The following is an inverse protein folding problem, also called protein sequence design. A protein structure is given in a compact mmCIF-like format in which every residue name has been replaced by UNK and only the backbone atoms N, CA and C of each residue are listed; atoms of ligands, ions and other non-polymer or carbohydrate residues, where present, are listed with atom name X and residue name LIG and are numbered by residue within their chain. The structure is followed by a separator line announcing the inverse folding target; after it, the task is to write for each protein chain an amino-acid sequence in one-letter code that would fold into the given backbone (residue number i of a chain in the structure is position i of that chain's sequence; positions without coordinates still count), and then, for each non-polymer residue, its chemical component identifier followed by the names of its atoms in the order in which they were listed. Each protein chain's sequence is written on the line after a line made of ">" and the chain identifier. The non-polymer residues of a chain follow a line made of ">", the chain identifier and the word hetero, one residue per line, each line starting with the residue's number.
data_IF_846280067419
#
_entry.id   IF_846280067419
#
_cell.length_a   1.000
_cell.length_b   1.000
_cell.length_c   1.000
_cell.angle_alpha   90.00
_cell.angle_beta   90.00
_cell.angle_gamma   90.00
#
_symmetry.space_group_name_H-M   'P 1'
#
loop_
_entity.id
_entity.type
_entity.pdbx_description
1 polymer ?
#
# COMPACT_ATOMS: atom_id res chain seq x y z
N UNK A 1 -28.31 -12.57 24.12
CA UNK A 1 -28.78 -11.50 25.71
C UNK A 1 -28.75 -9.65 24.88
N UNK A 2 -28.56 -9.10 23.62
CA UNK A 2 -28.53 -8.03 23.17
C UNK A 2 -30.11 -7.26 22.93
N UNK A 3 -30.81 -7.88 22.26
CA UNK A 3 -32.41 -7.61 22.19
C UNK A 3 -32.87 -7.04 23.64
N UNK A 4 -32.78 -7.69 24.67
CA UNK A 4 -33.54 -7.24 25.63
C UNK A 4 -33.43 -5.46 26.37
N UNK A 5 -32.01 -4.84 25.89
CA UNK A 5 -31.87 -3.77 26.42
C UNK A 5 -32.45 -2.68 25.37
N UNK A 6 -32.68 -2.67 23.98
CA UNK A 6 -33.17 -1.57 23.15
C UNK A 6 -34.93 -1.46 23.51
N UNK A 7 -35.45 -2.57 23.67
CA UNK A 7 -36.81 -2.69 24.12
C UNK A 7 -37.18 -1.74 25.47
N UNK A 8 -36.54 -1.89 26.15
CA UNK A 8 -36.65 -1.26 27.53
C UNK A 8 -36.65 0.14 27.58
N UNK A 9 -35.08 0.69 26.95
CA UNK A 9 -34.94 2.07 26.70
C UNK A 9 -35.73 2.90 25.71
N UNK A 10 -36.99 2.07 24.86
CA UNK A 10 -37.55 2.65 23.96
C UNK A 10 -39.38 2.91 24.66
N UNK A 11 -39.54 1.96 25.43
CA UNK A 11 -40.55 2.02 26.41
C UNK A 11 -40.56 3.30 27.52
N UNK A 12 -39.25 3.21 28.20
CA UNK A 12 -38.74 4.62 28.75
C UNK A 12 -39.07 6.07 28.18
N UNK A 13 -38.76 6.26 26.62
CA UNK A 13 -38.89 7.09 25.96
C UNK A 13 -40.48 7.68 26.07
N UNK A 14 -41.50 6.53 26.20
CA UNK A 14 -42.73 6.98 25.58
C UNK A 14 -43.79 7.06 26.89
N UNK A 15 -43.34 6.64 28.16
CA UNK A 15 -43.59 7.21 29.49
C UNK A 15 -43.91 8.78 29.71
N UNK A 16 -42.70 9.37 28.89
CA UNK A 16 -42.36 11.24 29.40
C UNK A 16 -43.35 11.79 28.50
N UNK A 17 -43.94 11.37 27.35
CA UNK A 17 -44.82 12.10 26.20
C UNK A 17 -46.21 12.15 26.75
N UNK A 18 -46.15 13.62 27.30
CA UNK A 18 -47.72 13.83 27.46
C UNK A 18 -48.57 14.43 26.18
N UNK A 19 -49.21 13.73 25.59
CA UNK A 19 -50.20 14.29 24.66
C UNK A 19 -51.08 14.75 25.01
N UNK A 20 -50.98 16.49 24.32
CA UNK A 20 -51.93 17.10 24.71
C UNK A 20 -53.45 17.12 23.67
N UNK A 21 -53.21 15.94 22.83
CA UNK A 21 -55.04 15.56 22.07
C UNK A 21 -54.55 14.24 21.11
N UNK A 22 -55.80 13.96 21.77
CA UNK A 22 -56.32 12.44 21.35
C UNK A 22 -55.80 12.30 19.79
N UNK A 23 -55.84 13.11 18.53
CA UNK A 23 -55.65 13.25 17.24
C UNK A 23 -53.63 12.14 17.02
N UNK A 24 -53.22 13.32 18.21
CA UNK A 24 -51.50 12.71 17.80
C UNK A 24 -51.50 11.13 18.48
N UNK A 25 -52.31 10.52 19.45
CA UNK A 25 -51.92 9.41 19.99
C UNK A 25 -51.89 8.33 18.82
N UNK A 26 -53.51 8.69 17.72
CA UNK A 26 -53.36 7.84 16.31
C UNK A 26 -52.15 7.65 15.45
N UNK A 27 -51.33 8.88 15.76
CA UNK A 27 -50.80 8.94 14.63
C UNK A 27 -49.61 7.98 14.96
N UNK A 28 -49.08 8.20 15.80
CA UNK A 28 -48.29 7.28 16.37
C UNK A 28 -48.52 5.82 16.92
N UNK A 29 -49.52 5.57 17.16
CA UNK A 29 -49.77 4.00 16.87
C UNK A 29 -50.06 3.71 15.22
N UNK A 30 -50.62 4.57 14.66
CA UNK A 30 -50.45 3.75 12.85
C UNK A 30 -48.74 3.98 12.49
N UNK A 31 -47.99 4.93 13.52
CA UNK A 31 -46.52 4.97 12.46
C UNK A 31 -46.05 3.65 13.45
N UNK A 32 -46.54 3.05 14.17
CA UNK A 32 -45.96 2.30 14.90
C UNK A 32 -45.96 0.37 14.42
N UNK A 33 -47.76 0.36 13.90
CA UNK A 33 -47.91 -0.30 13.22
C UNK A 33 -47.19 -0.40 11.80
N UNK A 34 -47.02 0.44 11.00
CA UNK A 34 -46.37 0.69 9.86
C UNK A 34 -44.97 0.43 10.09
N UNK A 35 -44.38 0.60 11.09
CA UNK A 35 -42.73 0.02 11.71
C UNK A 35 -42.71 -1.38 11.68
N UNK A 36 -44.00 -2.29 12.79
CA UNK A 36 -44.00 -3.18 13.21
C UNK A 36 -44.67 -4.39 11.34
N UNK A 37 -45.29 -4.10 10.76
CA UNK A 37 -45.63 -4.49 9.32
C UNK A 37 -44.81 -4.35 8.43
N UNK A 38 -43.79 -3.61 8.40
CA UNK A 38 -42.07 -3.36 7.63
C UNK A 38 -41.19 -4.35 8.26
N UNK A 39 -40.91 -4.37 9.45
CA UNK A 39 -40.57 -5.52 10.13
C UNK A 39 -41.03 -7.33 9.90
N UNK A 40 -42.12 -7.17 9.82
CA UNK A 40 -42.50 -8.30 9.19
C UNK A 40 -42.66 -8.84 8.06
N UNK A 41 -42.78 -7.99 7.23
CA UNK A 41 -43.23 -8.20 5.47
C UNK A 41 -41.51 -8.53 4.70
N UNK A 42 -40.19 -8.10 5.93
CA UNK A 42 -38.90 -8.20 4.84
C UNK A 42 -38.65 -9.25 5.57
N UNK A 43 -38.11 -10.29 4.73
CA UNK A 43 -37.50 -12.08 5.71
C UNK A 43 -36.31 -11.11 6.11
N UNK A 44 -35.73 -11.82 7.18
CA UNK A 44 -34.27 -11.40 7.70
C UNK A 44 -33.98 -11.85 6.44
N UNK A 45 -32.36 -10.99 6.52
CA UNK A 45 -31.54 -11.22 5.21
C UNK A 45 -31.01 -12.72 5.40
N UNK A 46 -30.88 -13.74 4.81
CA UNK A 46 -30.58 -15.09 4.42
C UNK A 46 -29.46 -15.02 4.57
N UNK A 47 -28.53 -15.42 5.85
CA UNK A 47 -27.39 -15.39 5.90
C UNK A 47 -26.91 -16.33 4.77
N UNK A 48 -26.63 -15.69 3.23
CA UNK A 48 -26.25 -16.43 2.41
C UNK A 48 -24.67 -16.85 2.39
N UNK A 49 -24.21 -18.34 3.13
CA UNK A 49 -23.42 -18.76 2.53
C UNK A 49 -23.09 -18.95 1.15
N UNK A 50 -23.07 -18.17 0.62
CA UNK A 50 -22.33 -18.46 -0.90
C UNK A 50 -21.23 -17.39 -0.79
N UNK A 51 -20.46 -16.46 -0.46
CA UNK A 51 -19.32 -15.78 -0.69
C UNK A 51 -18.10 -15.39 -0.80
N UNK A 52 -17.67 -17.30 -0.34
CA UNK A 52 -16.19 -17.63 -0.65
C UNK A 52 -15.42 -17.28 -1.63
N UNK A 53 -16.19 -17.28 -2.90
CA UNK A 53 -15.82 -17.66 -4.35
C UNK A 53 -15.55 -16.22 -5.47
N UNK A 54 -16.55 -15.11 -5.11
CA UNK A 54 -16.46 -13.33 -4.71
C UNK A 54 -15.42 -12.99 -3.91
N UNK A 55 -14.82 -13.49 -3.16
CA UNK A 55 -14.26 -12.73 -1.99
C UNK A 55 -12.56 -13.11 -2.41
N UNK A 56 -12.04 -14.06 -2.92
CA UNK A 56 -10.63 -14.86 -3.48
C UNK A 56 -10.36 -13.66 -4.59
N UNK A 57 -11.27 -13.26 -5.62
CA UNK A 57 -11.01 -12.25 -6.78
C UNK A 57 -10.70 -10.78 -6.07
N UNK A 58 -10.96 -10.33 -4.89
CA UNK A 58 -11.04 -8.99 -4.13
C UNK A 58 -9.94 -8.95 -3.40
N UNK A 59 -9.42 -10.31 -2.79
CA UNK A 59 -8.30 -10.29 -2.20
C UNK A 59 -7.04 -9.36 -3.02
N UNK A 60 -6.91 -9.80 -4.18
CA UNK A 60 -5.59 -9.76 -4.90
C UNK A 60 -5.54 -8.59 -5.45
N UNK A 61 -6.33 -7.56 -5.14
CA UNK A 61 -6.58 -6.32 -5.94
C UNK A 61 -5.94 -5.63 -5.22
N UNK A 62 -4.80 -5.22 -6.03
CA UNK A 62 -3.51 -4.04 -5.58
C UNK A 62 -3.48 -2.50 -6.14
N UNK A 63 -3.47 -1.38 -5.36
CA UNK A 63 -3.20 -0.21 -6.74
C UNK A 63 -1.94 0.23 -5.75
N UNK A 64 -0.83 0.62 -6.98
CA UNK A 64 0.58 1.07 -6.43
C UNK A 64 0.70 2.02 -6.84
N UNK A 65 1.41 2.75 -5.86
CA UNK A 65 1.00 4.51 -6.03
C UNK A 65 2.94 5.09 -6.18
N UNK A 66 3.00 5.53 -6.94
CA UNK A 66 4.45 6.39 -7.19
C UNK A 66 4.36 7.79 -7.64
N UNK A 67 5.59 8.19 -7.36
CA UNK A 67 5.88 9.54 -7.94
C UNK A 67 7.04 9.48 -8.69
N UNK A 68 7.10 9.45 -9.59
CA UNK A 68 8.36 8.90 -10.48
C UNK A 68 9.23 10.18 -10.78
N UNK A 69 10.69 10.24 -11.79
CA UNK A 69 10.99 11.22 -12.45
C UNK A 69 10.30 11.41 -13.95
N UNK A 70 10.37 12.38 -14.21
CA UNK A 70 9.96 12.34 -15.93
C UNK A 70 10.79 11.31 -16.87
N UNK A 71 10.67 10.58 -17.79
CA UNK A 71 10.74 9.30 -18.23
C UNK A 71 11.69 10.27 -19.59
N UNK A 72 12.33 11.19 -19.14
CA UNK A 72 12.76 12.13 -20.34
C UNK A 72 14.50 12.08 -20.78
N UNK A 73 14.96 10.14 -20.88
CA UNK A 73 16.12 9.89 -21.17
C UNK A 73 15.97 8.33 -21.15
N UNK A 74 16.24 7.38 -22.02
CA UNK A 74 16.32 5.81 -22.03
C UNK A 74 16.91 5.04 -20.79
N UNK A 75 17.61 6.22 -20.03
CA UNK A 75 18.10 5.19 -18.96
C UNK A 75 17.16 5.57 -17.91
N UNK A 76 16.54 6.44 -17.63
CA UNK A 76 15.26 6.27 -16.78
C UNK A 76 14.02 5.53 -17.40
N UNK A 77 13.43 5.35 -19.15
CA UNK A 77 13.24 4.41 -19.80
C UNK A 77 12.98 3.06 -19.18
N UNK A 78 14.45 2.47 -19.05
CA UNK A 78 14.61 1.19 -19.42
C UNK A 78 14.73 0.87 -18.24
N UNK A 79 15.19 1.22 -16.54
CA UNK A 79 14.59 1.38 -15.26
C UNK A 79 13.34 1.38 -15.16
N UNK A 80 12.32 1.64 -15.62
CA UNK A 80 11.28 1.99 -14.96
C UNK A 80 10.67 1.01 -16.18
N UNK A 81 11.00 0.40 -16.95
CA UNK A 81 10.47 -0.89 -17.75
C UNK A 81 10.72 -1.74 -16.49
N UNK A 82 11.88 -2.06 -16.38
CA UNK A 82 12.12 -3.03 -15.28
C UNK A 82 11.48 -3.13 -13.82
N UNK A 83 11.18 -2.06 -13.22
CA UNK A 83 10.78 -1.54 -11.94
C UNK A 83 8.86 -2.03 -12.03
N UNK A 84 8.20 -1.13 -13.35
CA UNK A 84 7.06 -0.78 -13.22
C UNK A 84 6.21 -2.41 -13.62
N UNK A 85 7.39 -3.66 -14.38
CA UNK A 85 6.77 -4.74 -14.59
C UNK A 85 6.44 -5.91 -13.62
N UNK A 86 7.84 -5.29 -12.72
CA UNK A 86 7.56 -6.64 -11.38
C UNK A 86 6.38 -6.04 -10.49
N UNK A 87 5.63 -4.80 -11.08
CA UNK A 87 4.60 -4.20 -9.80
C UNK A 87 3.19 -4.84 -10.79
N UNK A 88 3.50 -4.65 -11.77
CA UNK A 88 2.24 -5.11 -13.15
C UNK A 88 2.14 -6.34 -13.26
N UNK A 89 3.34 -7.21 -12.93
CA UNK A 89 3.18 -8.83 -13.18
C UNK A 89 2.90 -9.54 -11.41
N UNK A 90 3.05 -8.63 -10.36
CA UNK A 90 2.64 -9.03 -8.59
C UNK A 90 1.01 -9.64 -9.25
N UNK A 91 0.02 -9.26 -10.04
CA UNK A 91 -0.90 -9.55 -9.80
C UNK A 91 -2.16 -9.10 -11.17
N UNK A 92 -2.51 -10.14 -12.17
CA UNK A 92 -3.19 -9.68 -13.33
C UNK A 92 -4.46 -8.07 -13.06
N UNK A 93 -4.82 -7.79 -11.51
CA UNK A 93 -5.82 -6.72 -11.49
C UNK A 93 -4.23 -5.52 -11.09
N UNK A 94 -3.47 -5.97 -10.65
CA UNK A 94 -2.49 -4.38 -9.89
C UNK A 94 -2.80 -3.58 -10.52
N UNK A 95 -2.94 -2.12 -10.16
CA UNK A 95 -2.74 -1.22 -10.50
C UNK A 95 -1.39 -0.02 -10.48
N UNK A 96 -0.94 0.49 -11.43
CA UNK A 96 0.09 1.38 -11.02
C UNK A 96 -0.67 3.18 -11.07
N UNK A 97 -0.56 3.61 -10.08
CA UNK A 97 -1.15 4.59 -9.97
C UNK A 97 -0.10 6.04 -9.85
N UNK A 98 -0.23 6.64 -10.81
CA UNK A 98 1.40 7.51 -10.94
C UNK A 98 0.21 9.09 -11.21
N UNK A 99 1.11 9.65 -9.70
CA UNK A 99 0.82 11.02 -9.16
C UNK A 99 1.34 11.91 -10.02
N UNK A 100 0.72 12.38 -11.24
CA UNK A 100 1.08 13.14 -12.40
C UNK A 100 0.50 13.13 -13.25
N UNK A 101 0.51 14.43 -14.52
CA UNK A 101 -0.19 13.94 -15.65
C UNK A 101 0.64 13.18 -16.31
N UNK A 102 -0.16 12.48 -17.42
CA UNK A 102 0.97 11.62 -18.45
C UNK A 102 1.77 12.43 -19.45
N UNK A 103 1.29 13.38 -19.79
CA UNK A 103 2.24 14.30 -20.52
C UNK A 103 3.62 14.48 -19.37
N UNK A 104 3.53 14.86 -18.42
CA UNK A 104 4.80 14.96 -17.62
C UNK A 104 5.76 14.13 -17.14
N UNK A 105 4.91 12.76 -16.76
CA UNK A 105 5.54 11.40 -16.75
C UNK A 105 6.37 10.81 -18.14
N UNK A 106 5.91 10.65 -19.08
CA UNK A 106 6.19 10.11 -20.21
C UNK A 106 6.35 11.58 -21.48
N UNK A 107 6.78 12.52 -21.59
CA UNK A 107 6.65 13.33 -22.51
C UNK A 107 7.01 13.20 -24.04
N UNK A 108 7.78 12.04 -24.03
CA UNK A 108 8.02 11.79 -25.27
C UNK A 108 7.81 10.18 -25.95
N UNK A 109 6.57 10.09 -25.11
CA UNK A 109 6.08 9.25 -25.34
C UNK A 109 7.20 7.89 -25.23
N UNK A 110 8.36 7.89 -24.72
CA UNK A 110 9.53 6.74 -24.43
C UNK A 110 9.27 5.27 -23.86
N UNK A 111 7.72 5.16 -23.05
CA UNK A 111 7.37 3.96 -22.20
C UNK A 111 6.00 3.51 -22.43
N UNK A 112 5.11 4.53 -22.14
CA UNK A 112 3.94 4.01 -21.91
C UNK A 112 3.34 3.46 -23.03
N UNK A 113 3.43 3.38 -24.79
CA UNK A 113 3.07 2.51 -25.40
C UNK A 113 3.90 1.37 -25.37
N UNK A 114 4.70 0.80 -24.98
CA UNK A 114 5.18 -0.11 -24.34
C UNK A 114 4.57 -0.81 -23.26
N UNK A 115 4.64 -0.41 -21.69
CA UNK A 115 4.18 -0.42 -21.20
C UNK A 115 2.21 -0.99 -21.54
N UNK A 116 1.85 -0.23 -21.88
CA UNK A 116 0.24 -0.56 -22.60
C UNK A 116 -0.24 -1.89 -23.46
N UNK A 117 0.96 -1.71 -23.91
CA UNK A 117 0.93 -3.14 -24.81
C UNK A 117 1.25 -4.40 -24.24
N UNK A 118 2.08 -4.23 -23.24
CA UNK A 118 2.41 -5.44 -22.44
C UNK A 118 1.58 -5.63 -21.63
N UNK A 119 0.61 -4.86 -20.71
CA UNK A 119 -0.39 -5.33 -19.80
C UNK A 119 -1.30 -4.39 -19.93
N UNK A 120 -2.02 -4.38 -21.23
CA UNK A 120 -3.16 -3.69 -21.32
C UNK A 120 -3.65 -2.14 -20.99
N UNK A 121 -4.72 -2.05 -20.86
CA UNK A 121 -5.38 -0.36 -21.09
C UNK A 121 -5.92 -0.56 -19.29
N UNK A 122 -6.09 0.70 -18.85
CA UNK A 122 -5.97 0.73 -17.57
C UNK A 122 -5.44 0.39 -16.14
N UNK A 123 -4.17 -0.23 -16.66
CA UNK A 123 -3.18 -0.94 -15.71
C UNK A 123 -2.59 0.37 -14.85
N UNK A 124 -2.02 0.86 -16.37
CA UNK A 124 -0.90 2.20 -15.22
C UNK A 124 -2.54 3.37 -15.03
N UNK A 125 -2.43 4.22 -14.75
CA UNK A 125 -3.84 5.25 -13.84
C UNK A 125 -2.79 6.77 -13.67
N UNK A 126 -3.58 7.63 -14.25
CA UNK A 126 -2.60 8.88 -13.85
C UNK A 126 -3.97 9.92 -12.65
N UNK A 127 -3.14 10.02 -11.72
CA UNK A 127 -3.84 10.76 -10.67
C UNK A 127 -3.82 12.57 -10.95
N UNK A 128 -4.11 13.27 -9.56
CA UNK A 128 -3.45 14.74 -9.99
C UNK A 128 -2.32 15.19 -9.22
N UNK A 129 -1.94 15.95 -10.24
CA UNK A 129 -0.86 16.57 -9.41
C UNK A 129 -0.41 17.00 -7.94
N UNK A 130 0.24 16.33 -7.68
CA UNK A 130 0.44 16.73 -5.89
C UNK A 130 1.26 18.39 -5.52
N UNK A 131 1.25 18.70 -4.45
CA UNK A 131 1.15 20.52 -4.63
C UNK A 131 2.97 19.96 -4.25
N UNK A 132 3.49 21.31 -4.06
CA UNK A 132 4.88 21.51 -4.36
C UNK A 132 5.23 22.75 -3.10
N UNK A 133 6.69 22.60 -2.84
CA UNK A 133 6.87 23.89 -2.42
C UNK A 133 7.56 24.93 -3.74
N UNK A 134 8.08 26.34 -3.32
CA UNK A 134 8.72 27.44 -4.08
C UNK A 134 9.35 26.80 -5.49
N UNK A 135 10.25 25.84 -4.88
CA UNK A 135 11.61 25.12 -5.92
C UNK A 135 10.28 24.17 -6.55
N UNK A 136 9.87 23.87 -6.44
CA UNK A 136 8.77 22.57 -6.72
C UNK A 136 9.08 21.08 -6.22
N UNK A 137 9.52 21.26 -4.98
CA UNK A 137 9.55 19.67 -4.42
C UNK A 137 8.55 19.23 -3.75
N UNK A 138 7.98 18.24 -4.21
CA UNK A 138 6.83 17.47 -4.19
C UNK A 138 6.74 17.18 -2.52
N UNK A 139 5.28 17.71 -1.77
CA UNK A 139 5.15 17.00 -0.58
C UNK A 139 4.74 15.57 -0.03
N UNK A 140 5.26 15.24 0.81
CA UNK A 140 4.63 13.92 1.43
C UNK A 140 2.94 13.72 1.61
N UNK A 141 3.22 14.76 2.08
CA UNK A 141 1.33 14.13 3.03
C UNK A 141 0.44 14.44 1.57
N UNK A 142 0.69 15.30 0.75
CA UNK A 142 0.01 15.75 -0.61
C UNK A 142 0.02 14.12 -1.21
N UNK A 143 1.21 13.63 -1.28
CA UNK A 143 1.64 12.16 -2.24
C UNK A 143 0.42 10.76 -1.31
N UNK A 144 0.44 10.72 0.22
CA UNK A 144 0.01 9.87 0.55
C UNK A 144 -1.64 9.96 0.81
N UNK A 145 -2.42 11.41 0.86
CA UNK A 145 -3.51 11.98 0.84
C UNK A 145 -4.32 11.67 -0.74
N UNK A 146 -3.47 12.40 -1.48
CA UNK A 146 -4.10 12.01 -3.12
C UNK A 146 -4.12 10.75 -3.48
N UNK A 147 -3.09 9.83 -3.15
CA UNK A 147 -2.53 8.74 -3.38
C UNK A 147 -4.02 7.64 -3.02
N UNK A 148 -4.66 7.55 -1.74
CA UNK A 148 -5.48 7.49 -0.93
C UNK A 148 -7.11 7.49 -1.99
N UNK A 149 -7.05 8.60 -1.90
CA UNK A 149 -8.22 9.39 -2.58
C UNK A 149 -8.66 8.78 -3.72
N UNK A 150 -7.81 8.86 -4.63
CA UNK A 150 -7.54 7.84 -6.05
C UNK A 150 -7.63 6.31 -6.01
N UNK A 151 -6.57 5.93 -5.04
CA UNK A 151 -6.80 4.55 -4.92
C UNK A 151 -8.37 3.47 -4.72
N UNK A 152 -8.61 2.49 -5.39
CA UNK A 152 -9.78 2.22 -5.81
C UNK A 152 -9.93 0.46 -5.37
N UNK A 153 -9.25 0.26 -4.80
CA UNK A 153 -8.49 -1.13 -3.98
C UNK A 153 -7.92 -1.35 -2.58
N UNK A 154 -8.94 -2.56 -2.18
CA UNK A 154 -8.64 -2.56 -1.07
C UNK A 154 -6.82 -2.43 -0.17
N UNK A 155 -5.99 -2.81 -1.22
CA UNK A 155 -4.93 -3.10 -0.48
C UNK A 155 -3.95 -2.04 -1.70
N UNK A 156 -3.16 -0.79 -0.67
CA UNK A 156 -2.80 0.50 -1.62
C UNK A 156 -1.08 0.40 -1.15
N UNK A 157 -0.10 0.69 -2.17
CA UNK A 157 1.26 0.26 -1.65
C UNK A 157 2.05 2.03 -2.08
N UNK A 158 2.28 2.79 -1.22
CA UNK A 158 3.41 3.85 -1.50
C UNK A 158 4.50 3.20 -1.58
N UNK A 159 5.35 3.52 -3.23
CA UNK A 159 6.72 2.75 -2.89
C UNK A 159 7.69 3.97 -4.25
N UNK A 160 8.98 3.70 -3.93
CA UNK A 160 9.51 4.66 -4.63
C UNK A 160 9.71 3.76 -5.87
N UNK A 161 10.06 4.91 -6.96
CA UNK A 161 10.29 4.60 -8.58
C UNK A 161 11.09 3.48 -9.33
N UNK A 162 12.00 3.05 -8.17
CA UNK A 162 13.44 2.59 -8.35
C UNK A 162 13.29 1.21 -7.61
N UNK A 163 12.25 0.80 -6.93
CA UNK A 163 12.19 -0.50 -6.64
C UNK A 163 11.22 -1.74 -6.74
N UNK A 164 11.80 -2.74 -7.01
CA UNK A 164 11.49 -4.21 -7.68
C UNK A 164 10.79 -4.91 -6.56
N UNK A 165 9.39 -5.56 -6.60
CA UNK A 165 8.69 -6.55 -5.90
C UNK A 165 9.29 -7.71 -6.34
N UNK A 166 9.97 -8.51 -5.44
CA UNK A 166 10.20 -9.81 -5.86
C UNK A 166 9.50 -10.43 -5.88
N UNK A 167 9.92 -12.34 -5.95
CA UNK A 167 9.23 -13.07 -6.05
C UNK A 167 8.71 -13.66 -4.48
N UNK A 168 7.40 -13.79 -4.20
CA UNK A 168 6.58 -14.14 -3.26
C UNK A 168 6.41 -12.60 -2.36
N UNK A 169 6.51 -11.73 -3.06
CA UNK A 169 6.28 -10.78 -2.37
C UNK A 169 4.35 -10.63 -1.99
N UNK A 170 3.87 -10.22 -2.97
CA UNK A 170 1.90 -9.87 -2.90
C UNK A 170 1.78 -10.95 -2.39
N UNK A 171 2.03 -12.97 -2.52
CA UNK A 171 1.56 -14.03 -1.41
C UNK A 171 1.73 -13.80 -0.18
N UNK A 172 2.87 -12.85 0.74
CA UNK A 172 3.37 -12.76 1.74
C UNK A 172 2.23 -11.33 2.39
N UNK A 173 1.79 -10.51 1.51
CA UNK A 173 0.98 -9.41 1.55
C UNK A 173 -0.66 -9.60 1.78
N UNK A 174 -1.17 -11.58 1.07
CA UNK A 174 -2.13 -12.08 0.70
C UNK A 174 -1.91 -12.25 2.45
N UNK A 175 -1.17 -13.53 2.58
CA UNK A 175 -1.27 -13.56 3.67
C UNK A 175 -1.54 -12.84 4.86
N UNK A 176 -0.99 -11.83 5.47
CA UNK A 176 -0.95 -11.19 6.03
C UNK A 176 -2.41 -10.34 5.54
N UNK A 177 -3.03 -10.02 4.87
CA UNK A 177 -4.31 -9.60 4.78
C UNK A 177 -5.47 -10.57 5.17
N UNK A 178 -5.42 -12.01 4.92
CA UNK A 178 -6.11 -12.69 5.40
C UNK A 178 -6.25 -13.17 7.20
N UNK A 179 -5.09 -13.05 7.69
CA UNK A 179 -4.30 -12.81 9.11
C UNK A 179 -5.38 -11.77 9.67
N UNK A 180 -4.93 -9.95 9.65
CA UNK A 180 -5.65 -9.61 10.21
C UNK A 180 -7.06 -9.01 9.83
N UNK A 181 -7.58 -9.35 8.60
CA UNK A 181 -8.70 -8.78 8.00
C UNK A 181 -9.53 -10.17 8.64
N UNK A 182 -9.21 -11.22 9.07
CA UNK A 182 -10.44 -12.06 9.78
C UNK A 182 -10.51 -11.68 11.45
N UNK A 183 -9.59 -10.81 11.49
CA UNK A 183 -9.18 -10.23 13.17
C UNK A 183 -10.11 -8.81 13.10
N UNK A 184 -11.18 -8.53 12.20
CA UNK A 184 -11.26 -6.75 11.54
C UNK A 184 -10.33 -5.76 11.97
N UNK A 185 -9.18 -6.21 11.54
CA UNK A 185 -8.01 -5.09 11.92
C UNK A 185 -7.70 -4.64 9.86
N UNK A 186 -7.40 -3.41 10.64
CA UNK A 186 -6.48 -2.93 9.56
C UNK A 186 -5.35 -3.02 9.57
N UNK A 187 -3.98 -2.71 8.87
CA UNK A 187 -2.80 -3.27 9.12
C UNK A 187 -2.35 -2.11 8.25
N UNK A 188 -0.54 -2.09 8.28
CA UNK A 188 0.51 -1.60 7.24
C UNK A 188 1.73 -2.55 7.40
N UNK A 189 2.34 -2.40 6.43
CA UNK A 189 3.52 -3.32 5.89
C UNK A 189 4.51 -2.32 5.57
N UNK A 190 5.36 -3.11 6.01
CA UNK A 190 6.68 -2.60 5.41
C UNK A 190 7.79 -3.37 5.05
N UNK A 191 8.84 -3.35 4.29
CA UNK A 191 10.21 -3.96 4.48
C UNK A 191 11.32 -3.49 4.77
N UNK A 192 12.80 -3.95 4.52
CA UNK A 192 14.09 -3.84 4.65
C UNK A 192 14.10 -3.89 3.16
N UNK A 193 14.63 -3.22 2.40
CA UNK A 193 15.28 -3.15 1.05
C UNK A 193 16.97 -3.79 1.11
N UNK A 194 17.41 -4.55 -0.28
CA UNK A 194 18.28 -4.79 -0.58
C UNK A 194 19.15 -4.03 -1.50
N UNK A 195 20.12 -3.49 -1.87
CA UNK A 195 20.78 -2.40 -2.83
C UNK A 195 21.58 -3.83 -3.53
N UNK A 196 21.55 -3.04 -4.38
CA UNK A 196 22.41 -3.81 -6.39
C UNK A 196 22.38 -2.71 -7.71
N UNK A 197 23.79 -3.22 -7.90
CA UNK A 197 23.74 -2.31 -9.27
C UNK A 197 23.32 -3.27 -9.97
N UNK A 198 22.74 -2.49 -11.19
CA UNK A 198 22.46 -2.86 -12.60
C UNK A 198 23.21 -2.12 -13.71
N UNK A 199 23.89 -2.36 -14.38
CA UNK A 199 24.37 -1.65 -15.18
C UNK A 199 23.29 -1.15 -16.38
N UNK A 200 23.58 0.36 -16.69
CA UNK A 200 22.24 0.77 -18.07
C UNK A 200 22.09 -0.42 -19.01
N UNK A 201 24.43 -0.83 -19.66
CA UNK A 201 23.52 -1.85 -20.76
C UNK A 201 22.57 -3.00 -21.00
N UNK A 202 22.58 -3.77 -19.37
CA UNK A 202 21.62 -4.56 -19.47
C UNK A 202 20.20 -3.98 -19.18
N UNK A 203 19.97 -2.96 -18.65
CA UNK A 203 18.95 -2.83 -18.72
C UNK A 203 18.36 -2.07 -19.93
N UNK A 204 19.33 -1.62 -20.95
CA UNK A 204 18.83 -1.63 -22.13
C UNK A 204 18.36 -2.46 -23.20
N UNK A 205 19.66 -3.83 -23.32
CA UNK A 205 19.21 -4.90 -23.24
C UNK A 205 17.71 -5.29 -22.86
N UNK A 206 17.56 -5.68 -21.89
CA UNK A 206 15.82 -5.60 -21.25
C UNK A 206 14.88 -5.15 -22.05
N UNK A 207 14.98 -3.72 -22.52
CA UNK A 207 14.59 -3.06 -23.31
C UNK A 207 14.06 -3.54 -24.71
N UNK A 208 15.82 -3.72 -25.23
CA UNK A 208 15.59 -3.81 -26.27
C UNK A 208 15.17 -5.55 -27.00
N UNK A 209 14.95 -6.45 -26.09
CA UNK A 209 14.73 -7.64 -26.07
C UNK A 209 13.59 -7.61 -26.73
N UNK A 210 12.00 -6.96 -25.72
CA UNK A 210 10.98 -6.81 -26.01
C UNK A 210 10.64 -6.42 -26.92
N UNK A 211 11.30 -4.99 -27.42
CA UNK A 211 11.05 -4.41 -28.87
C UNK A 211 11.14 -5.31 -29.82
N UNK A 212 12.27 -6.08 -29.99
CA UNK A 212 12.99 -6.88 -31.34
C UNK A 212 11.82 -8.07 -31.48
N UNK A 213 10.82 -8.61 -29.80
CA UNK A 213 9.94 -9.49 -29.44
C UNK A 213 8.36 -9.47 -29.90
N UNK A 214 8.47 -7.97 -30.60
CA UNK A 214 6.81 -7.46 -30.92
C UNK A 214 5.88 -7.50 -29.81
N UNK A 215 6.50 -7.35 -28.31
CA UNK A 215 5.95 -7.74 -27.21
C UNK A 215 4.83 -9.24 -27.36
N UNK A 216 5.02 -9.68 -28.33
CA UNK A 216 4.96 -10.96 -28.25
C UNK A 216 6.10 -11.92 -27.32
N UNK A 217 5.40 -12.89 -25.91
CA UNK A 217 6.53 -13.08 -24.89
C UNK A 217 7.99 -13.43 -25.73
N UNK A 218 8.56 -12.93 -25.31
CA UNK A 218 10.11 -13.50 -25.79
C UNK A 218 10.31 -14.99 -24.79
N UNK A 219 11.33 -15.87 -25.26
CA UNK A 219 11.41 -16.63 -24.11
C UNK A 219 12.32 -15.95 -23.04
N UNK A 220 12.83 -14.86 -22.91
CA UNK A 220 13.19 -14.05 -21.55
C UNK A 220 11.84 -13.05 -20.87
N UNK A 221 10.85 -13.42 -21.27
CA UNK A 221 9.74 -12.52 -20.93
C UNK A 221 8.60 -13.16 -20.21
N UNK A 222 8.50 -12.96 -18.82
CA UNK A 222 8.74 -11.79 -17.90
C UNK A 222 9.77 -12.08 -17.28
N UNK A 223 11.33 -11.23 -17.08
CA UNK A 223 12.11 -11.78 -16.54
C UNK A 223 12.33 -12.00 -15.24
N UNK A 224 13.23 -12.69 -14.52
CA UNK A 224 13.50 -13.44 -13.48
C UNK A 224 13.73 -11.90 -12.50
N UNK A 225 13.42 -11.50 -11.56
CA UNK A 225 13.39 -10.62 -11.23
C UNK A 225 14.63 -10.79 -9.85
N UNK A 226 14.50 -12.14 -9.14
CA UNK A 226 15.21 -12.40 -8.57
C UNK A 226 16.95 -12.61 -8.94
N UNK A 227 16.66 -13.02 -9.92
CA UNK A 227 18.26 -13.27 -10.74
C UNK A 227 18.73 -11.70 -11.45
N UNK A 228 18.27 -11.25 -12.00
CA UNK A 228 18.01 -9.53 -11.96
C UNK A 228 19.10 -9.13 -10.80
N UNK A 229 18.45 -9.21 -9.43
CA UNK A 229 19.03 -8.85 -8.30
C UNK A 229 20.20 -9.83 -7.66
N UNK A 230 21.08 -10.92 -7.99
CA UNK A 230 21.38 -12.28 -7.86
C UNK A 230 22.79 -11.19 -7.22
N UNK A 231 23.19 -10.09 -7.42
CA UNK A 231 24.39 -9.47 -6.44
C UNK A 231 24.33 -9.01 -5.61
N UNK A 232 22.54 -9.01 -5.25
CA UNK A 232 22.16 -7.91 -3.86
C UNK A 232 22.67 -8.20 -2.85
N UNK A 233 22.98 -6.48 -2.15
CA UNK A 233 22.84 -7.11 -0.52
C UNK A 233 22.66 -6.35 0.42
N UNK A 234 22.43 -6.61 1.45
CA UNK A 234 21.04 -5.79 2.81
C UNK A 234 21.58 -4.95 2.91
N UNK A 235 20.44 -3.67 2.98
CA UNK A 235 20.34 -2.42 2.83
C UNK A 235 20.42 -2.37 4.84
N UNK A 236 20.77 -1.10 5.66
CA UNK A 236 20.72 -0.33 6.99
C UNK A 236 18.86 -1.19 6.74
N UNK A 237 18.57 -1.38 8.18
CA UNK A 237 17.33 -1.39 8.86
C UNK A 237 16.11 -0.13 8.49
N UNK A 238 17.11 0.91 8.02
CA UNK A 238 16.39 2.10 8.12
C UNK A 238 15.42 2.67 6.56
N UNK A 239 16.42 1.61 5.51
CA UNK A 239 16.02 1.59 4.27
C UNK A 239 14.59 1.45 3.65
N UNK A 240 13.68 2.13 4.11
CA UNK A 240 12.23 1.50 3.80
C UNK A 240 11.77 2.50 2.91
N UNK A 241 11.49 1.80 1.80
CA UNK A 241 11.02 2.41 0.40
C UNK A 241 9.41 1.76 -0.28
N UNK A 242 9.02 1.33 0.45
CA UNK A 242 7.59 1.21 0.75
C UNK A 242 6.50 1.11 1.41
N UNK A 243 5.26 1.41 1.51
CA UNK A 243 4.04 1.82 2.63
C UNK A 243 3.02 1.15 2.06
N UNK A 244 2.75 -0.15 2.88
CA UNK A 244 1.74 -0.53 2.26
C UNK A 244 0.33 -0.83 3.29
N UNK A 245 -0.70 -0.93 2.79
CA UNK A 245 -1.94 -0.30 3.84
C UNK A 245 -3.32 -1.02 3.32
N UNK A 246 -3.39 -1.82 4.16
CA UNK A 246 -5.03 -2.23 3.65
C UNK A 246 -6.13 -1.36 4.35
N UNK A 247 -6.96 -0.55 3.38
CA UNK A 247 -7.81 0.37 3.79
C UNK A 247 -9.04 0.30 4.25
N UNK A 248 -9.84 -1.05 4.70
CA UNK A 248 -10.75 -1.50 5.00
C UNK A 248 -9.92 -2.02 6.47
N UNK A 249 -10.81 -2.25 7.51
CA UNK A 249 -12.18 -1.76 7.73
C UNK A 249 -12.11 -0.37 8.57
N UNK A 250 -11.05 0.38 8.48
CA UNK A 250 -10.99 1.95 9.37
C UNK A 250 -10.68 2.74 8.00
N UNK A 251 -11.36 4.08 8.36
CA UNK A 251 -10.86 5.49 7.09
C UNK A 251 -9.34 5.76 8.17
N UNK A 252 -8.50 5.96 6.97
CA UNK A 252 -7.24 6.17 7.94
C UNK A 252 -7.12 7.82 7.18
N UNK A 253 -6.93 8.95 8.57
CA UNK A 253 -6.67 9.93 8.14
C UNK A 253 -4.95 10.32 7.75
N UNK A 254 -4.79 10.72 6.80
CA UNK A 254 -3.35 11.37 6.68
C UNK A 254 -3.34 12.40 6.63
N UNK A 255 -4.28 13.47 6.62
CA UNK A 255 -3.97 14.80 6.81
C UNK A 255 -3.03 15.08 8.89
N UNK A 256 -2.59 14.30 9.44
CA UNK A 256 -1.69 14.10 10.12
C UNK A 256 -0.39 13.76 9.75
N UNK A 257 0.14 13.58 8.55
CA UNK A 257 1.19 13.58 8.05
C UNK A 257 1.51 15.12 7.96
N UNK A 258 3.01 15.30 8.27
CA UNK A 258 3.36 16.68 8.07
C UNK A 258 3.82 16.95 6.70
N UNK A 259 4.21 18.06 6.21
CA UNK A 259 4.31 18.20 4.92
C UNK A 259 5.78 18.23 4.93
N UNK A 260 6.19 17.41 4.51
CA UNK A 260 7.62 16.86 4.41
C UNK A 260 7.96 16.85 3.13
N UNK A 261 9.30 17.41 2.49
CA UNK A 261 9.36 17.55 1.56
C UNK A 261 9.97 15.82 0.73
N UNK A 262 9.35 15.63 -0.29
CA UNK A 262 9.79 14.40 -0.86
C UNK A 262 11.51 14.20 -1.38
N UNK A 263 12.17 13.39 -1.32
CA UNK A 263 13.54 12.63 -1.48
C UNK A 263 14.77 13.59 -0.38
N UNK A 264 13.76 13.89 0.80
CA UNK A 264 14.69 14.50 2.01
C UNK A 264 14.68 13.60 2.96
N UNK A 265 15.61 13.28 3.76
CA UNK A 265 15.83 12.68 4.74
C UNK A 265 14.55 12.95 5.41
N UNK A 266 14.23 12.12 6.64
CA UNK A 266 13.64 12.06 7.86
C UNK A 266 12.43 11.22 7.88
N UNK A 267 11.29 11.56 6.85
CA UNK A 267 9.66 11.03 6.38
C UNK A 267 9.76 9.80 6.63
N UNK A 268 10.53 8.99 5.84
CA UNK A 268 10.43 7.53 5.93
C UNK A 268 9.96 7.09 7.46
N UNK A 269 11.29 6.94 8.56
CA UNK A 269 11.12 6.55 9.69
C UNK A 269 9.49 7.43 10.56
N UNK A 270 9.76 8.11 10.39
CA UNK A 270 8.67 9.52 10.74
C UNK A 270 7.11 8.92 10.31
N UNK A 271 6.66 8.26 8.98
CA UNK A 271 5.55 7.64 8.69
C UNK A 271 5.68 6.62 9.67
N UNK A 272 6.66 5.38 9.37
CA UNK A 272 6.70 4.02 9.71
C UNK A 272 6.29 4.47 11.72
N UNK A 273 7.15 5.29 12.19
CA UNK A 273 5.90 5.79 13.56
C UNK A 273 4.94 5.93 13.88
N UNK A 274 4.22 6.38 12.96
CA UNK A 274 3.00 7.12 12.33
C UNK A 274 2.01 5.62 12.99
N UNK A 275 2.74 5.22 11.07
CA UNK A 275 1.76 4.02 11.25
C UNK A 275 1.67 2.99 12.24
N UNK A 276 2.61 2.49 12.97
CA UNK A 276 2.92 2.12 13.97
C UNK A 276 1.99 2.29 15.43
N UNK A 277 1.60 3.64 15.68
CA UNK A 277 1.32 4.27 16.41
C UNK A 277 -0.55 4.35 16.10
N UNK A 278 -0.83 3.96 14.78
CA UNK A 278 -2.58 4.05 14.73
C UNK A 278 -2.90 2.98 14.35
N UNK A 279 -1.68 1.63 13.65
CA UNK A 279 -2.36 0.49 13.29
C UNK A 279 -1.52 -0.50 13.94
N UNK A 280 -1.35 -1.95 13.64
CA UNK A 280 -0.41 -2.62 13.15
C UNK A 280 0.57 -2.68 12.48
N UNK A 281 1.72 -2.33 12.28
CA UNK A 281 2.55 -2.32 11.37
C UNK A 281 3.48 -3.85 11.46
N UNK A 282 3.52 -4.62 9.98
CA UNK A 282 4.11 -5.41 10.09
C UNK A 282 5.33 -5.18 9.63
N UNK A 283 6.76 -5.74 9.65
CA UNK A 283 7.97 -5.57 8.96
C UNK A 283 7.70 -7.34 8.12
N UNK A 284 7.71 -7.51 6.74
CA UNK A 284 8.12 -8.63 5.98
C UNK A 284 9.76 -9.27 6.14
N UNK A 285 10.44 -9.13 7.37
CA UNK A 285 11.53 -10.19 8.19
C UNK A 285 12.76 -9.18 7.57
N UNK A 286 14.12 -9.76 8.04
CA UNK A 286 14.87 -9.53 8.27
C UNK A 286 15.75 -10.50 6.61
N UNK A 287 15.06 -11.69 6.66
CA UNK A 287 15.01 -12.67 5.76
C UNK A 287 14.37 -12.42 4.28
N UNK A 288 13.70 -11.12 4.51
CA UNK A 288 13.26 -11.02 3.04
C UNK A 288 12.96 -9.70 2.65
N UNK A 289 13.52 -8.61 1.55
CA UNK A 289 13.77 -7.49 0.60
C UNK A 289 13.28 -7.67 -0.32
N UNK A 290 12.90 -5.86 -0.46
CA UNK A 290 12.76 -5.68 -1.89
C UNK A 290 13.58 -4.95 -2.73
N UNK A 291 14.25 -4.89 -3.82
CA UNK A 291 15.38 -4.55 -4.13
C UNK A 291 15.66 -3.18 -5.05
N UNK A 292 16.11 -2.69 -4.20
CA UNK A 292 16.56 -1.12 -4.74
C UNK A 292 17.46 -1.02 -5.85
N UNK A 293 16.91 -0.43 -7.06
CA UNK A 293 17.95 -0.33 -7.79
C UNK A 293 19.12 0.56 -7.67
N UNK A 294 20.14 0.69 -7.53
CA UNK A 294 21.48 1.63 -7.21
C UNK A 294 21.04 2.79 -8.04
N UNK A 295 21.06 3.84 -7.51
CA UNK A 295 21.68 5.37 -8.29
C UNK A 295 22.09 6.33 -7.04
N UNK A 296 22.91 6.96 -7.99
CA UNK A 296 23.39 8.61 -7.37
C UNK A 296 22.46 9.11 -6.58
N UNK A 297 22.84 9.32 -5.03
CA UNK A 297 21.74 10.22 -4.48
C UNK A 297 21.80 11.25 -4.66
N UNK A 298 20.84 12.28 -5.06
CA UNK A 298 20.69 13.29 -5.17
C UNK A 298 20.37 14.34 -3.59
N UNK A 299 20.94 15.45 -3.51
CA UNK A 299 20.09 16.71 -2.56
C UNK A 299 20.01 16.00 -1.38
N UNK A 300 21.05 15.06 -0.63
CA UNK A 300 20.23 13.99 0.99
C UNK A 300 21.53 14.75 1.92
N UNK A 301 22.20 16.03 1.62
CA UNK A 301 23.02 16.56 2.68
C UNK A 301 22.77 17.59 3.78
N UNK A 302 22.63 16.96 5.04
CA UNK A 302 22.22 17.85 6.18
C UNK A 302 22.85 19.07 6.02
N UNK A 303 22.98 19.88 5.16
CA UNK A 303 23.20 20.92 5.26
C UNK A 303 22.17 21.63 4.37
N UNK A 304 21.09 20.77 3.40
CA UNK A 304 20.42 20.99 2.61
C UNK A 304 18.98 21.54 3.67
N UNK A 305 18.55 23.17 3.39
CA UNK A 305 17.35 23.32 4.11
C UNK A 305 16.00 22.68 4.10
N UNK A 306 15.67 22.28 3.26
CA UNK A 306 14.42 20.86 3.25
C UNK A 306 15.18 19.82 3.83
N UNK A 307 16.00 19.34 4.58
CA UNK A 307 16.65 18.25 5.51
C UNK A 307 16.20 19.26 6.43
N UNK A 308 16.76 20.00 6.89
CA UNK A 308 16.56 20.47 8.44
C UNK A 308 15.36 20.98 8.70
N UNK A 309 13.76 21.40 7.42
CA UNK A 309 13.11 21.71 7.57
C UNK A 309 12.18 20.75 8.22
N UNK A 310 12.64 19.11 7.36
CA UNK A 310 11.98 17.55 7.72
C UNK A 310 12.27 17.30 8.88
N UNK A 311 13.23 17.68 9.55
CA UNK A 311 13.83 17.25 10.72
C UNK A 311 12.67 18.09 11.75
N UNK A 312 12.80 19.60 11.91
CA UNK A 312 12.28 20.57 12.55
C UNK A 312 10.44 20.13 12.05
N UNK A 313 10.21 19.85 11.13
CA UNK A 313 8.86 18.62 10.98
C UNK A 313 8.10 17.44 11.82
N UNK A 314 9.30 16.74 11.44
CA UNK A 314 9.52 15.59 12.33
C UNK A 314 9.22 16.08 13.98
N UNK A 315 10.03 16.75 14.39
CA UNK A 315 10.14 16.95 15.97
C UNK A 315 8.98 17.73 16.61
N UNK A 316 8.18 18.78 15.53
CA UNK A 316 7.04 19.28 16.18
C UNK A 316 6.03 18.29 16.21
N UNK A 317 6.05 16.81 15.37
CA UNK A 317 5.05 16.74 15.15
C UNK A 317 5.36 14.68 16.24
N UNK A 318 6.03 14.56 17.07
CA UNK A 318 5.92 13.33 17.77
C UNK A 318 7.46 12.75 17.78
N UNK A 319 8.13 13.64 16.62
CA UNK A 319 9.45 13.17 16.83
C UNK A 319 10.08 11.94 16.27
N UNK A 320 9.05 11.26 15.58
CA UNK A 320 9.01 9.49 15.41
C UNK A 320 10.04 9.14 14.96
N UNK A 321 11.08 7.28 15.29
CA UNK A 321 12.21 6.94 14.55
C UNK A 321 11.92 5.36 14.82
N UNK A 322 11.23 5.30 13.65
CA UNK A 322 10.98 3.62 14.27
C UNK A 322 11.52 3.08 12.69
N UNK A 323 12.65 2.42 12.76
CA UNK A 323 13.19 1.16 11.51
C UNK A 323 11.97 0.20 11.44
N UNK A 324 12.57 -0.48 10.25
CA UNK A 324 12.11 -2.14 9.79
C UNK A 324 11.87 -3.18 10.96
N UNK A 325 13.02 -2.80 11.49
CA UNK A 325 13.25 -4.29 12.96
C UNK A 325 12.43 -3.49 14.31
N UNK A 326 12.03 -2.16 14.26
CA UNK A 326 10.79 -2.10 15.63
C UNK A 326 9.60 -2.13 15.05
N UNK A 327 9.11 -2.75 14.14
CA UNK A 327 7.39 -2.68 13.76
C UNK A 327 6.96 -3.74 15.22
N UNK A 328 5.57 -3.52 15.13
CA UNK A 328 4.88 -4.67 16.26
C UNK A 328 4.86 -6.18 15.41
N UNK A 329 5.16 -6.31 14.36
CA UNK A 329 5.05 -7.40 13.62
C UNK A 329 5.76 -8.11 13.06
N UNK A 330 6.75 -9.11 12.53
CA UNK A 330 7.73 -9.28 12.00
C UNK A 330 7.18 -11.12 11.83
N UNK A 331 7.48 -11.21 9.68
CA UNK A 331 7.84 -12.11 9.13
C UNK A 331 9.46 -12.78 9.40
N UNK A 332 9.39 -14.17 9.87
CA UNK A 332 10.53 -14.78 10.27
C UNK A 332 10.60 -16.28 9.55
N UNK A 333 11.26 -16.31 8.86
CA UNK A 333 11.00 -17.66 7.84
C UNK A 333 9.58 -18.19 7.04
N UNK A 334 8.71 -18.49 8.01
CA UNK A 334 7.32 -19.37 7.67
C UNK A 334 6.55 -18.97 8.65
N UNK A 335 6.77 -17.80 9.59
CA UNK A 335 5.93 -17.62 10.61
C UNK A 335 6.04 -16.30 11.07
N UNK A 336 4.92 -16.14 11.29
CA UNK A 336 4.27 -14.36 11.95
C UNK A 336 4.99 -14.41 13.38
N UNK A 337 5.48 -13.59 13.56
CA UNK A 337 5.78 -12.93 14.76
C UNK A 337 5.23 -11.61 15.68
N UNK A 338 4.74 -11.21 16.63
CA UNK A 338 4.56 -10.46 17.26
C UNK A 338 5.73 -9.69 18.25
N UNK A 339 5.93 -8.54 18.40
CA UNK A 339 6.66 -7.82 19.21
C UNK A 339 6.63 -8.26 20.53
N UNK A 340 7.70 -9.17 20.78
CA UNK A 340 8.49 -8.90 22.69
C UNK A 340 7.36 -10.82 22.52
N UNK A 341 7.31 -11.13 21.79
CA UNK A 341 6.65 -13.07 21.79
C UNK A 341 7.50 -13.65 21.44
N UNK A 342 7.73 -14.66 22.26
CA UNK A 342 9.16 -16.02 21.73
C UNK A 342 8.21 -17.10 20.67
N UNK A 343 6.71 -17.46 20.75
CA UNK A 343 6.22 -18.19 20.07
C UNK A 343 5.67 -17.31 18.87
N UNK A 344 5.41 -18.52 17.68
CA UNK A 344 5.10 -18.08 16.58
C UNK A 344 3.53 -17.81 16.73
N UNK A 345 2.93 -16.41 15.73
CA UNK A 345 1.16 -16.47 16.18
C UNK A 345 0.69 -17.44 14.91
N UNK A 346 1.51 -17.73 14.14
CA UNK A 346 0.60 -18.26 12.58
C UNK A 346 1.66 -18.69 11.67
N UNK A 347 1.21 -19.61 10.99
CA UNK A 347 2.29 -20.32 9.56
C UNK A 347 1.91 -19.82 8.49
N UNK A 348 2.80 -19.13 7.48
CA UNK A 348 2.17 -18.72 6.10
C UNK A 348 2.61 -20.04 5.87
N UNK A 349 1.57 -20.32 4.53
CA UNK A 349 1.49 -21.80 4.15
C UNK A 349 2.87 -21.87 2.92
N UNK A 350 2.98 -23.47 2.87
CA UNK A 350 4.60 -23.84 2.16
C UNK A 350 4.30 -23.79 0.45
N UNK A 351 3.27 -22.93 0.00
CA UNK A 351 3.51 -22.60 -1.41
C UNK A 351 3.86 -21.40 -1.63
N UNK A 352 3.83 -20.60 -0.38
CA UNK A 352 4.28 -19.42 -0.81
C UNK A 352 6.17 -19.34 -0.98
N UNK A 353 6.88 -18.58 -1.71
CA UNK A 353 8.47 -19.37 -2.06
C UNK A 353 9.10 -18.70 -0.88
N UNK A 354 10.45 -19.10 -0.56
CA UNK A 354 11.38 -18.60 0.05
C UNK A 354 11.75 -17.31 0.29
N UNK A 355 12.04 -16.62 1.85
CA UNK A 355 12.44 -15.67 1.54
C UNK A 355 14.08 -15.60 1.08
N UNK A 356 14.26 -14.25 0.51
CA UNK A 356 15.05 -13.66 -0.72
C UNK A 356 16.17 -12.83 -0.15
N UNK A 357 16.32 -11.95 1.29
CA UNK A 357 17.08 -11.82 1.73
C UNK A 357 18.62 -12.60 2.01
N UNK A 358 19.68 -11.73 1.24
CA UNK A 358 20.94 -12.70 1.38
C UNK A 358 21.29 -12.70 3.12
N UNK A 359 22.03 -13.73 3.12
CA UNK A 359 22.23 -13.55 5.00
C UNK A 359 23.19 -12.30 5.41
N UNK A 360 22.76 -11.70 6.80
CA UNK A 360 22.84 -10.33 7.28
C UNK A 360 24.65 -10.27 7.22
N UNK A 361 25.37 -9.44 6.83
CA UNK A 361 27.16 -9.76 6.84
C UNK A 361 27.68 -8.51 8.04
N UNK A 362 26.19 -7.76 8.65
CA UNK A 362 26.94 -7.17 9.57
C UNK A 362 27.77 -7.35 10.92
#
# INVERSE_FOLDING_TARGET
>A
MMYSYHISSFMRLFGKLRFKSRKNITYVFMFFMITMILFMVFPKPVEDKLTNKSNENNNNSLTIICLPYPVSNEHTRDRYLITMSSWLLTAPTTKVLILMPPYEFDPNNMIMPLLTNLFGNDRIIFGPSIETDEDGVPFIDEWFIKGLDAAETPLICWINADIITPKGWLPRINYLYNYFYRNDQQFSVISRRCDFDYPPERASEVYNNILYSNGTKSIYWPPDFDEIASSRSLHSTWGIDFFLIAKEPMQINFDEIPPFHLGKYRWDPWITGWLRKHMPLISLGNDFCTYHLNHIPKARKMEDIKVKENFENAKRHGNFKVPNGLASYFLQGRYLYQKDKTEPLDKIDDSIPEPNAPPDSS
#
